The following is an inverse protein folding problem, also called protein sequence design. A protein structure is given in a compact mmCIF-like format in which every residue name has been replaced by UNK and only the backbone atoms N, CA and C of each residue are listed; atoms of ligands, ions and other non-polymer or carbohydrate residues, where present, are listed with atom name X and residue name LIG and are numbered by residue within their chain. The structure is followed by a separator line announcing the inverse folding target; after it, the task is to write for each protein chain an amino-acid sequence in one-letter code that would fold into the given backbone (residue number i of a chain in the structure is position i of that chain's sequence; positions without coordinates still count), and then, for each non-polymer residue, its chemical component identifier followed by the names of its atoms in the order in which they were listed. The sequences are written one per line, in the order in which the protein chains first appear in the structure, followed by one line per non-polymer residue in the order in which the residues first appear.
data_IF_021416959706
#
_entry.id   IF_021416959706
#
_cell.length_a   1.000
_cell.length_b   1.000
_cell.length_c   1.000
_cell.angle_alpha   90.00
_cell.angle_beta   90.00
_cell.angle_gamma   90.00
#
_symmetry.space_group_name_H-M   'P 1'
#
loop_
_entity.id
_entity.type
_entity.pdbx_description
1 polymer ?
#
# COMPACT_ATOMS: atom_id res chain seq x y z
N UNK A 1 10.81 -18.23 30.11
CA UNK A 1 12.00 -17.89 29.75
C UNK A 1 11.91 -19.58 28.82
N UNK A 2 10.93 -19.53 27.32
CA UNK A 2 10.93 -20.76 26.72
C UNK A 2 10.35 -19.98 25.13
N UNK A 3 10.97 -19.12 24.62
CA UNK A 3 10.54 -18.27 23.30
C UNK A 3 11.31 -19.10 22.08
N UNK A 4 11.99 -19.86 21.97
CA UNK A 4 13.03 -20.75 20.82
C UNK A 4 12.46 -21.94 20.95
N UNK A 5 11.48 -22.34 20.14
CA UNK A 5 10.82 -23.62 19.51
C UNK A 5 10.09 -23.14 18.58
N UNK A 6 10.21 -23.72 17.41
CA UNK A 6 9.62 -23.06 16.13
C UNK A 6 10.31 -22.24 15.10
N UNK A 7 12.09 -22.42 14.87
CA UNK A 7 12.55 -21.87 13.91
C UNK A 7 11.69 -22.72 12.82
N UNK A 8 10.48 -22.23 12.17
CA UNK A 8 10.05 -23.42 11.08
C UNK A 8 11.21 -23.10 10.07
N UNK A 9 11.46 -24.39 9.28
CA UNK A 9 12.52 -24.20 8.53
C UNK A 9 12.26 -23.39 7.15
N UNK A 10 12.75 -22.07 6.88
CA UNK A 10 13.16 -21.33 5.67
C UNK A 10 13.75 -22.46 5.02
N UNK A 11 13.01 -23.12 3.66
CA UNK A 11 13.50 -23.88 2.68
C UNK A 11 14.41 -22.64 2.52
N UNK A 12 15.50 -22.34 2.24
CA UNK A 12 16.68 -21.85 1.12
C UNK A 12 16.20 -22.18 -0.35
N UNK A 13 15.70 -21.38 -0.76
CA UNK A 13 15.75 -21.03 -2.11
C UNK A 13 16.34 -20.09 -3.10
N UNK A 14 17.94 -20.15 -3.10
CA UNK A 14 18.35 -18.74 -3.28
C UNK A 14 18.56 -18.81 -4.97
N UNK A 15 17.41 -18.01 -5.23
CA UNK A 15 17.31 -18.24 -6.83
C UNK A 15 17.29 -16.04 -6.99
N UNK A 16 18.16 -15.39 -7.87
CA UNK A 16 18.52 -14.57 -8.21
C UNK A 16 17.25 -13.34 -9.14
N UNK A 17 16.42 -13.01 -8.46
CA UNK A 17 15.71 -12.37 -9.39
C UNK A 17 15.85 -10.83 -9.63
N UNK A 18 15.94 -10.54 -11.33
CA UNK A 18 16.09 -9.14 -11.33
C UNK A 18 14.49 -8.36 -11.46
N UNK A 19 14.61 -7.32 -11.18
CA UNK A 19 13.13 -6.63 -10.84
C UNK A 19 13.60 -5.35 -11.58
N UNK A 20 12.28 -4.84 -11.96
CA UNK A 20 12.44 -3.48 -12.20
C UNK A 20 11.30 -3.14 -10.83
N UNK A 21 11.32 -2.06 -9.96
CA UNK A 21 10.87 -1.28 -8.87
C UNK A 21 11.08 0.27 -9.22
N UNK A 22 9.48 0.98 -9.41
CA UNK A 22 9.21 2.04 -9.66
C UNK A 22 9.37 2.38 -7.55
N UNK A 23 10.15 3.94 -7.57
CA UNK A 23 10.64 4.49 -6.13
C UNK A 23 10.06 6.10 -6.48
N UNK A 24 10.33 6.93 -5.40
CA UNK A 24 9.38 8.35 -6.03
C UNK A 24 10.77 8.80 -6.71
N UNK A 25 11.49 8.51 -6.64
CA UNK A 25 13.03 8.63 -7.47
C UNK A 25 13.42 7.80 -8.75
N UNK A 26 12.17 7.33 -9.19
CA UNK A 26 12.83 6.49 -10.78
C UNK A 26 12.83 5.51 -10.61
N UNK A 27 12.61 4.41 -11.98
CA UNK A 27 13.17 3.04 -11.69
C UNK A 27 14.11 2.32 -11.63
N UNK A 28 13.67 1.71 -10.72
CA UNK A 28 14.98 1.20 -10.43
C UNK A 28 15.35 -0.47 -10.54
N UNK A 29 16.06 -0.87 -11.53
CA UNK A 29 16.58 -2.33 -12.07
C UNK A 29 17.41 -3.11 -10.98
N UNK A 30 17.29 -4.06 -9.65
CA UNK A 30 18.27 -5.16 -9.54
C UNK A 30 17.96 -6.36 -9.37
N UNK A 31 18.86 -6.64 -9.13
CA UNK A 31 19.06 -8.43 -8.46
C UNK A 31 18.71 -8.85 -7.30
N UNK A 32 18.07 -9.13 -6.72
CA UNK A 32 17.46 -9.77 -5.49
C UNK A 32 17.17 -10.83 -5.11
N UNK A 33 18.21 -11.59 -4.31
CA UNK A 33 17.53 -13.03 -3.42
C UNK A 33 16.56 -12.90 -2.84
N UNK A 34 15.27 -13.97 -2.99
CA UNK A 34 14.68 -13.98 -2.85
C UNK A 34 14.82 -15.54 -1.51
N UNK A 35 13.49 -15.65 -0.63
CA UNK A 35 13.47 -16.79 0.26
C UNK A 35 12.23 -17.51 0.29
N UNK A 36 12.11 -18.49 0.40
CA UNK A 36 10.73 -19.07 0.17
C UNK A 36 10.62 -19.92 1.74
N UNK A 37 9.36 -19.30 2.71
CA UNK A 37 9.21 -20.19 3.92
C UNK A 37 7.70 -20.99 4.04
N UNK A 38 7.84 -22.31 3.72
CA UNK A 38 6.83 -23.28 3.80
C UNK A 38 6.35 -22.99 5.02
N UNK A 39 4.55 -22.79 4.94
CA UNK A 39 3.81 -22.40 6.21
C UNK A 39 2.81 -23.80 6.10
N UNK A 40 2.46 -24.40 5.28
CA UNK A 40 1.41 -25.26 4.71
C UNK A 40 2.26 -26.14 3.62
N UNK A 41 1.68 -27.46 3.71
CA UNK A 41 1.77 -28.32 2.81
C UNK A 41 1.43 -27.44 1.17
N UNK A 42 0.34 -26.21 1.46
CA UNK A 42 -0.19 -25.87 0.32
C UNK A 42 0.23 -24.44 0.25
N UNK A 43 0.57 -23.66 1.42
CA UNK A 43 0.80 -22.34 1.16
C UNK A 43 2.61 -22.45 1.76
N UNK A 44 3.34 -21.29 1.30
CA UNK A 44 4.55 -21.04 0.91
C UNK A 44 4.21 -19.21 0.84
N UNK A 45 5.01 -18.42 1.62
CA UNK A 45 5.48 -17.18 2.10
C UNK A 45 6.61 -16.69 0.76
N UNK A 46 7.09 -16.07 0.31
CA UNK A 46 8.50 -15.16 0.05
C UNK A 46 8.66 -14.00 0.00
N UNK A 47 9.73 -13.85 0.90
CA UNK A 47 10.39 -12.70 1.48
C UNK A 47 11.77 -12.09 0.93
N UNK A 48 11.97 -10.66 0.47
CA UNK A 48 13.20 -10.53 0.12
C UNK A 48 14.03 -9.86 1.45
N UNK A 49 14.85 -10.73 2.26
CA UNK A 49 15.83 -10.12 2.95
C UNK A 49 16.12 -8.37 3.01
N UNK A 50 16.42 -8.26 1.71
CA UNK A 50 16.95 -7.03 1.27
C UNK A 50 15.95 -6.12 1.32
N UNK A 51 15.20 -6.04 1.20
CA UNK A 51 13.35 -5.28 1.46
C UNK A 51 13.53 -5.24 2.82
N UNK A 52 13.30 -6.29 3.82
CA UNK A 52 13.05 -6.12 5.34
C UNK A 52 14.15 -5.31 6.19
N UNK A 53 15.60 -5.71 5.34
CA UNK A 53 16.65 -4.78 6.24
C UNK A 53 16.72 -3.63 5.53
N UNK A 54 16.31 -2.78 4.89
CA UNK A 54 15.90 -1.62 4.24
C UNK A 54 14.64 -0.66 4.68
N UNK A 55 13.65 -1.29 5.42
CA UNK A 55 12.20 -1.20 5.83
C UNK A 55 11.78 -0.65 4.74
N UNK A 56 11.84 -1.10 3.18
CA UNK A 56 10.75 -0.85 1.81
C UNK A 56 9.69 -1.54 2.16
N UNK A 57 8.53 -1.10 1.98
CA UNK A 57 7.05 -1.28 1.90
C UNK A 57 6.54 -1.44 0.27
N UNK A 58 6.64 -2.15 -0.16
CA UNK A 58 5.86 -2.09 -1.63
C UNK A 58 4.23 -2.38 -1.58
N UNK A 59 3.88 -1.49 -2.64
CA UNK A 59 2.17 -1.93 -3.15
C UNK A 59 2.91 -2.50 -4.51
N UNK A 60 2.87 -3.73 -4.97
CA UNK A 60 3.14 -4.38 -6.11
C UNK A 60 4.53 -3.91 -6.12
N UNK A 61 4.81 -3.37 -8.12
CA UNK A 61 5.73 -3.10 -8.08
C UNK A 61 6.69 -1.46 -7.95
N UNK A 62 5.73 -1.17 -7.37
CA UNK A 62 6.21 0.37 -6.49
C UNK A 62 6.55 0.44 -4.90
N UNK A 63 6.89 1.44 -4.69
CA UNK A 63 7.12 1.51 -2.83
C UNK A 63 6.35 2.25 -2.65
N UNK A 64 5.91 1.94 -1.45
CA UNK A 64 4.56 2.75 -0.78
C UNK A 64 4.30 4.15 -1.05
N UNK A 65 5.40 5.19 -0.51
CA UNK A 65 5.66 6.37 -0.88
C UNK A 65 5.40 6.46 -2.30
N UNK A 66 5.95 5.72 -3.30
CA UNK A 66 5.94 6.46 -4.43
C UNK A 66 3.99 6.12 -5.12
N UNK A 67 3.10 5.05 -4.61
CA UNK A 67 2.23 4.55 -4.72
C UNK A 67 0.81 5.76 -4.24
N UNK A 68 1.88 6.44 -2.76
CA UNK A 68 1.03 7.71 -2.30
C UNK A 68 0.96 8.86 -2.96
N UNK A 69 2.18 8.95 -3.40
CA UNK A 69 2.31 10.17 -4.24
C UNK A 69 1.78 10.24 -5.72
N UNK A 70 1.50 9.24 -6.16
CA UNK A 70 0.62 9.06 -7.42
C UNK A 70 -0.78 9.98 -7.16
N UNK A 71 -1.67 9.12 -6.13
CA UNK A 71 -2.98 9.20 -5.40
C UNK A 71 -3.17 10.81 -5.40
N UNK A 72 -2.03 11.48 -4.86
CA UNK A 72 -2.50 12.57 -4.66
C UNK A 72 -1.98 13.56 -5.23
N UNK A 73 -1.38 12.94 -6.23
CA UNK A 73 -1.38 13.83 -7.63
C UNK A 73 -2.48 14.24 -8.49
N UNK A 74 -3.24 12.21 -8.45
CA UNK A 74 -4.23 12.09 -9.01
C UNK A 74 -5.63 12.69 -8.56
N UNK A 75 -5.55 13.52 -7.36
CA UNK A 75 -6.56 14.15 -6.63
C UNK A 75 -6.47 15.71 -7.37
N UNK A 76 -5.38 15.91 -7.77
CA UNK A 76 -5.40 17.35 -8.23
C UNK A 76 -5.49 17.80 -10.09
N UNK A 77 -4.96 16.66 -10.55
CA UNK A 77 -4.97 16.47 -11.76
C UNK A 77 -5.71 15.33 -12.61
N UNK A 78 -5.79 15.02 -13.87
CA UNK A 78 -6.34 13.95 -14.57
C UNK A 78 -4.86 12.69 -14.33
N UNK A 79 -5.81 11.66 -14.28
CA UNK A 79 -4.35 10.84 -14.49
C UNK A 79 -3.51 10.82 -15.96
N UNK A 80 -3.86 11.39 -16.96
CA UNK A 80 -2.75 11.30 -18.48
C UNK A 80 -1.90 12.41 -17.88
N UNK A 81 -2.37 13.47 -17.12
CA UNK A 81 -1.24 14.89 -16.88
C UNK A 81 -0.13 13.54 -16.03
N UNK A 82 -0.71 12.98 -14.90
CA UNK A 82 -0.05 12.63 -13.87
C UNK A 82 1.34 11.77 -14.70
N UNK A 83 0.59 10.56 -15.61
CA UNK A 83 1.22 9.75 -16.02
C UNK A 83 2.43 10.61 -17.32
N UNK A 84 2.11 11.84 -17.91
CA UNK A 84 3.11 12.55 -18.60
C UNK A 84 3.81 13.53 -17.51
N UNK A 85 3.77 13.80 -16.28
CA UNK A 85 4.92 14.42 -15.79
C UNK A 85 5.79 13.42 -14.67
N UNK A 86 4.95 12.04 -14.49
CA UNK A 86 6.03 10.84 -13.85
C UNK A 86 6.75 10.69 -14.65
N UNK A 87 6.55 10.52 -16.20
CA UNK A 87 7.45 10.28 -17.09
C UNK A 87 8.78 11.54 -16.99
N UNK A 88 8.14 12.46 -17.11
CA UNK A 88 9.34 13.56 -17.67
C UNK A 88 10.06 14.00 -16.18
N UNK A 89 9.49 13.77 -15.14
CA UNK A 89 10.14 14.29 -13.67
C UNK A 89 10.65 13.12 -12.93
N UNK A 90 9.79 12.01 -12.53
CA UNK A 90 10.09 11.09 -11.73
C UNK A 90 11.32 10.06 -12.34
N UNK A 91 10.86 9.76 -14.05
CA UNK A 91 11.56 8.82 -14.78
C UNK A 91 11.03 7.87 -13.98
N UNK A 92 9.26 7.63 -14.16
CA UNK A 92 8.81 6.60 -13.70
C UNK A 92 7.50 6.29 -14.54
N UNK A 93 7.22 5.20 -15.69
CA UNK A 93 6.30 5.54 -16.52
C UNK A 93 4.85 4.67 -16.04
N UNK A 94 4.30 4.65 -14.79
CA UNK A 94 3.10 4.56 -14.23
C UNK A 94 2.06 4.61 -15.90
N UNK A 95 1.54 3.73 -16.48
CA UNK A 95 0.53 3.87 -17.02
C UNK A 95 -1.10 4.62 -16.74
N UNK A 96 -1.68 5.84 -17.26
CA UNK A 96 -2.82 6.03 -16.46
C UNK A 96 -4.21 5.48 -16.34
N UNK A 97 -3.68 3.83 -16.32
CA UNK A 97 -4.76 2.96 -15.83
C UNK A 97 -4.03 1.96 -14.62
N UNK A 98 -2.63 2.25 -14.47
CA UNK A 98 -1.94 1.76 -13.11
C UNK A 98 -2.08 2.63 -12.44
N UNK A 99 -2.17 4.47 -12.54
CA UNK A 99 -2.75 5.34 -11.95
C UNK A 99 -4.23 5.25 -11.35
N UNK A 100 -5.16 5.04 -12.09
CA UNK A 100 -6.45 4.90 -11.78
C UNK A 100 -6.95 3.70 -10.75
N UNK A 101 -6.10 2.38 -10.81
CA UNK A 101 -5.63 1.37 -10.08
C UNK A 101 -5.67 1.30 -9.03
N UNK A 102 -4.23 2.37 -8.56
CA UNK A 102 -3.41 2.76 -7.44
C UNK A 102 -5.11 3.40 -6.42
N UNK A 103 -5.73 4.35 -7.37
CA UNK A 103 -6.58 5.47 -6.97
C UNK A 103 -7.64 4.28 -6.01
N UNK A 104 -8.31 3.47 -6.97
CA UNK A 104 -9.05 2.43 -6.74
C UNK A 104 -9.21 1.59 -5.21
N UNK A 105 -7.62 1.20 -5.71
CA UNK A 105 -7.04 -0.13 -4.87
C UNK A 105 -6.90 0.88 -3.33
N UNK A 106 -6.73 2.49 -3.19
CA UNK A 106 -6.66 2.73 -1.97
C UNK A 106 -7.96 3.28 -2.00
N UNK A 107 -8.58 3.57 -2.66
CA UNK A 107 -10.05 3.63 -2.29
C UNK A 107 -11.24 3.15 -1.64
N UNK A 108 -10.25 1.66 -2.07
CA UNK A 108 -11.12 0.29 -0.82
C UNK A 108 -11.07 -0.10 0.31
N UNK A 109 -9.38 0.37 0.18
CA UNK A 109 -8.47 0.55 1.69
C UNK A 109 -9.15 1.33 2.99
N UNK A 110 -9.89 2.49 2.37
CA UNK A 110 -10.52 3.51 3.17
C UNK A 110 -11.58 3.39 2.99
N UNK A 111 -12.30 3.03 2.15
CA UNK A 111 -14.04 2.61 2.42
C UNK A 111 -13.60 1.32 3.70
N UNK A 112 -13.04 0.20 3.42
CA UNK A 112 -12.96 -0.78 4.87
C UNK A 112 -12.44 -0.15 5.77
N UNK A 113 -11.84 0.95 6.19
CA UNK A 113 -11.11 1.58 7.68
C UNK A 113 -12.39 2.40 7.83
N UNK A 114 -13.27 2.76 6.98
CA UNK A 114 -14.42 3.34 7.71
C UNK A 114 -15.72 2.86 7.79
N UNK A 115 -15.81 1.58 7.31
CA UNK A 115 -17.00 0.68 7.17
C UNK A 115 -16.19 0.27 9.15
N UNK A 116 -15.02 -0.15 9.32
CA UNK A 116 -14.44 -0.62 10.28
C UNK A 116 -15.14 0.84 11.72
N UNK A 117 -14.28 1.85 11.56
CA UNK A 117 -15.30 2.78 12.30
C UNK A 117 -17.16 3.05 12.92
N UNK A 118 -17.50 2.70 11.47
CA UNK A 118 -18.97 2.71 11.55
C UNK A 118 -19.50 1.76 12.26
N UNK A 119 -19.21 0.32 12.43
CA UNK A 119 -19.04 -0.48 13.33
C UNK A 119 -19.21 -0.49 14.87
N UNK A 120 -17.80 -0.20 14.67
CA UNK A 120 -17.19 -0.02 16.25
C UNK A 120 -18.20 1.27 16.98
N UNK A 121 -18.84 2.26 16.45
CA UNK A 121 -19.67 3.22 16.58
C UNK A 121 -20.36 2.65 16.73
N UNK A 122 -21.52 1.45 16.19
CA UNK A 122 -22.48 0.72 16.35
C UNK A 122 -22.39 0.07 17.58
N UNK A 123 -20.79 -0.43 17.76
CA UNK A 123 -20.97 -1.62 18.99
C UNK A 123 -20.48 -0.60 20.44
N UNK A 124 -21.26 0.51 20.34
CA UNK A 124 -20.65 1.81 21.57
C UNK A 124 -19.06 1.47 21.66
N UNK A 125 -18.07 0.90 20.98
CA UNK A 125 -16.81 0.82 21.19
C UNK A 125 -16.07 1.75 21.18
N UNK A 126 -16.51 2.73 20.30
CA UNK A 126 -16.07 4.32 20.37
C UNK A 126 -16.01 5.38 21.55
N UNK A 127 -14.92 5.29 22.67
CA UNK A 127 -15.17 6.10 24.10
C UNK A 127 -14.27 7.08 23.67
N UNK A 128 -15.23 7.98 23.66
CA UNK A 128 -14.72 9.49 23.76
C UNK A 128 -14.71 9.88 25.52
N UNK A 129 -13.38 10.87 25.88
CA UNK A 129 -13.11 11.54 27.77
C UNK A 129 -14.18 12.38 27.47
N UNK A 130 -14.78 12.74 26.78
CA UNK A 130 -16.15 13.89 26.82
C UNK A 130 -17.19 13.61 25.94
N UNK A 131 -18.81 13.39 26.23
CA UNK A 131 -19.83 13.56 25.22
C UNK A 131 -20.44 14.74 25.06
N UNK A 132 -20.50 14.96 23.65
CA UNK A 132 -21.87 16.11 23.80
C UNK A 132 -22.55 15.66 22.82
N UNK A 133 -24.09 15.92 23.09
CA UNK A 133 -25.28 15.32 22.53
C UNK A 133 -24.72 15.77 20.81
N UNK A 134 -24.85 16.50 20.46
CA UNK A 134 -24.15 17.38 19.44
C UNK A 134 -24.04 18.72 19.58
N UNK A 135 -22.58 19.28 18.69
CA UNK A 135 -22.17 20.77 19.15
C UNK A 135 -23.27 21.81 18.11
N UNK A 136 -23.16 20.96 16.82
CA UNK A 136 -23.28 21.31 15.67
C UNK A 136 -22.79 20.57 14.86
N UNK A 137 -23.59 20.00 13.13
CA UNK A 137 -23.34 19.05 12.48
C UNK A 137 -23.88 19.98 11.37
N UNK A 138 -22.81 20.38 10.30
CA UNK A 138 -23.01 20.61 8.92
C UNK A 138 -23.25 20.37 7.71
N UNK A 139 -24.51 19.77 6.67
CA UNK A 139 -24.05 18.48 5.65
C UNK A 139 -24.62 19.22 4.63
N UNK A 140 -23.22 19.19 3.82
CA UNK A 140 -23.07 20.25 2.64
C UNK A 140 -23.06 19.56 1.36
N UNK A 141 -23.67 19.80 0.54
CA UNK A 141 -24.24 19.03 -0.47
C UNK A 141 -23.52 19.44 -1.90
N UNK A 142 -22.76 18.37 -2.15
CA UNK A 142 -22.49 18.20 -3.78
C UNK A 142 -23.06 18.09 -4.91
N UNK A 143 -23.10 18.82 -5.97
CA UNK A 143 -24.03 18.33 -7.14
C UNK A 143 -22.40 18.26 -8.13
N UNK A 144 -22.54 17.43 -8.84
CA UNK A 144 -22.23 16.75 -9.75
C UNK A 144 -22.85 16.74 -10.99
N UNK A 145 -23.16 17.49 -11.43
CA UNK A 145 -23.65 17.64 -13.23
C UNK A 145 -22.92 16.91 -13.93
#
# INVERSE_FOLDING_TARGET
MMKYLIAEIKEFIDIKRKRTINTSFGSVTYKRRYYREKISRAESKTTFLLDEALDIDFFGKSTLKQAVNLVNEASAESFRNVSKQNDSSVLCNPSHQTIKNRVSDIGELLKSSEMERIQKYFNNELEGKKQVEILFEEKDGLFNA
#
